data_IF_768566646095
#
_entry.id   IF_768566646095
#
_cell.length_a   1.000
_cell.length_b   1.000
_cell.length_c   1.000
_cell.angle_alpha   90.00
_cell.angle_beta   90.00
_cell.angle_gamma   90.00
#
_symmetry.space_group_name_H-M   'P 1'
#
loop_
_entity.id
_entity.type
_entity.pdbx_description
1 polymer ?
#
# COMPACT_ATOMS: atom_id res chain seq x y z
N UNK A 1 -49.13 7.21 -3.42
CA UNK A 1 -49.93 7.25 -4.88
C UNK A 1 -49.20 6.44 -5.36
N UNK A 2 -49.56 5.46 -6.51
CA UNK A 2 -49.19 4.56 -6.64
C UNK A 2 -48.51 4.80 -8.23
N UNK A 3 -47.23 5.16 -8.21
CA UNK A 3 -46.69 5.37 -9.73
C UNK A 3 -46.72 4.10 -10.36
N UNK A 4 -47.94 4.54 -11.47
CA UNK A 4 -47.98 4.08 -12.49
C UNK A 4 -46.76 4.93 -13.36
N UNK A 5 -45.61 3.79 -13.61
CA UNK A 5 -44.81 4.35 -14.85
C UNK A 5 -45.33 4.59 -15.95
N UNK A 6 -45.91 5.85 -15.98
CA UNK A 6 -46.03 6.55 -17.46
C UNK A 6 -45.20 6.31 -18.38
N UNK A 7 -45.35 5.61 -19.78
CA UNK A 7 -44.21 5.33 -20.29
C UNK A 7 -44.13 6.91 -21.31
N UNK A 8 -43.25 7.83 -20.56
CA UNK A 8 -43.04 9.25 -21.34
C UNK A 8 -42.29 9.21 -22.62
N UNK A 9 -41.82 8.03 -23.31
CA UNK A 9 -41.70 7.80 -24.42
C UNK A 9 -43.04 7.74 -25.53
N UNK A 10 -44.31 7.03 -25.09
CA UNK A 10 -44.92 7.38 -25.88
C UNK A 10 -45.51 8.38 -26.71
N UNK A 11 -46.08 8.27 -28.21
CA UNK A 11 -46.39 9.29 -28.71
C UNK A 11 -44.85 10.27 -29.06
N UNK A 12 -43.59 9.50 -28.95
CA UNK A 12 -42.59 10.24 -29.61
C UNK A 12 -42.11 9.72 -31.22
N UNK A 13 -41.60 10.40 -32.24
CA UNK A 13 -41.68 10.06 -33.30
C UNK A 13 -40.41 8.58 -33.55
N UNK A 14 -40.37 8.04 -34.37
CA UNK A 14 -39.32 6.91 -34.46
C UNK A 14 -37.96 7.51 -34.50
N UNK A 15 -37.71 8.72 -34.88
CA UNK A 15 -36.41 9.61 -35.00
C UNK A 15 -36.05 9.94 -33.51
N UNK A 16 -36.78 10.54 -33.04
CA UNK A 16 -36.87 11.50 -31.31
C UNK A 16 -36.51 9.76 -30.55
N UNK A 17 -37.09 8.67 -30.71
CA UNK A 17 -36.99 7.44 -29.71
C UNK A 17 -35.40 7.13 -29.85
N UNK A 18 -34.84 6.91 -31.72
CA UNK A 18 -33.65 6.26 -31.94
C UNK A 18 -32.84 7.63 -30.58
N UNK A 19 -33.00 8.60 -31.31
CA UNK A 19 -31.72 9.35 -30.14
C UNK A 19 -32.14 9.40 -28.96
N UNK A 20 -32.96 8.84 -28.44
CA UNK A 20 -33.16 8.31 -26.81
C UNK A 20 -32.65 7.15 -26.87
N UNK A 21 -32.82 6.16 -27.23
CA UNK A 21 -31.91 4.99 -26.90
C UNK A 21 -30.20 5.44 -27.14
N UNK A 22 -29.49 6.58 -28.26
CA UNK A 22 -28.58 6.78 -28.57
C UNK A 22 -27.73 7.18 -27.42
N UNK A 23 -28.41 8.86 -26.52
CA UNK A 23 -28.22 9.00 -25.60
C UNK A 23 -28.09 7.77 -23.96
N UNK A 24 -29.33 6.91 -24.15
CA UNK A 24 -29.17 6.35 -22.83
C UNK A 24 -27.74 5.82 -23.18
N UNK A 25 -27.66 4.77 -24.48
CA UNK A 25 -26.43 3.74 -24.78
C UNK A 25 -25.10 4.52 -24.11
N UNK A 26 -25.04 6.63 -24.39
CA UNK A 26 -23.81 7.22 -24.57
C UNK A 26 -23.87 7.17 -22.49
N UNK A 27 -24.79 7.70 -22.02
CA UNK A 27 -25.12 7.65 -20.40
C UNK A 27 -24.27 6.64 -19.95
N UNK A 28 -24.70 5.27 -20.41
CA UNK A 28 -24.54 4.13 -19.26
C UNK A 28 -23.06 3.98 -19.95
N UNK A 29 -22.54 4.37 -20.78
CA UNK A 29 -20.89 4.31 -21.37
C UNK A 29 -20.08 5.41 -19.95
N UNK A 30 -20.47 6.74 -20.07
CA UNK A 30 -19.96 7.44 -19.47
C UNK A 30 -20.19 7.18 -17.67
N UNK A 31 -21.38 6.40 -17.69
CA UNK A 31 -21.60 5.81 -16.17
C UNK A 31 -20.85 5.12 -15.57
N UNK A 32 -20.35 4.20 -16.00
CA UNK A 32 -19.80 3.40 -16.04
C UNK A 32 -17.61 3.77 -16.14
N UNK A 33 -17.15 4.73 -16.94
CA UNK A 33 -16.01 5.13 -17.09
C UNK A 33 -15.98 6.24 -15.70
N UNK A 34 -16.92 7.18 -15.39
CA UNK A 34 -17.01 7.34 -14.29
C UNK A 34 -16.63 6.85 -13.11
N UNK A 35 -17.44 5.65 -12.68
CA UNK A 35 -17.32 4.90 -11.87
C UNK A 35 -16.07 4.10 -11.78
N UNK A 36 -15.52 3.69 -12.85
CA UNK A 36 -13.90 3.19 -12.97
C UNK A 36 -12.79 4.16 -12.57
N UNK A 37 -12.87 5.10 -13.07
CA UNK A 37 -12.20 6.84 -12.53
C UNK A 37 -12.49 6.80 -10.94
N UNK A 38 -13.82 6.63 -10.36
CA UNK A 38 -13.85 7.07 -9.26
C UNK A 38 -12.83 5.76 -8.38
N UNK A 39 -12.93 4.75 -8.46
CA UNK A 39 -12.10 3.76 -7.94
C UNK A 39 -10.37 3.90 -8.09
N UNK A 40 -10.62 4.79 -9.18
CA UNK A 40 -9.04 4.74 -9.36
C UNK A 40 -8.04 5.80 -8.57
N UNK A 41 -9.46 7.14 -7.83
CA UNK A 41 -9.40 7.86 -7.36
C UNK A 41 -9.07 7.31 -5.79
N UNK A 42 -10.32 6.76 -5.49
CA UNK A 42 -10.02 5.88 -4.15
C UNK A 42 -8.78 5.26 -3.73
N UNK A 43 -8.66 4.22 -4.76
CA UNK A 43 -6.76 3.54 -4.53
C UNK A 43 -5.79 4.47 -4.57
N UNK A 44 -5.93 5.43 -5.59
CA UNK A 44 -4.73 6.31 -5.54
C UNK A 44 -4.81 7.27 -3.65
N UNK A 45 -6.34 7.89 -2.91
CA UNK A 45 -5.86 8.26 -1.87
C UNK A 45 -5.68 7.14 -0.86
N UNK A 46 -6.40 5.78 -0.89
CA UNK A 46 -5.44 4.94 0.01
C UNK A 46 -4.37 4.41 -0.18
N UNK A 47 -3.57 4.25 -0.82
CA UNK A 47 -1.91 4.55 -0.99
C UNK A 47 -1.57 5.51 -0.58
N UNK A 48 -1.81 6.84 -1.07
CA UNK A 48 -1.61 8.23 -0.12
C UNK A 48 -1.37 7.86 1.17
N UNK A 49 -2.86 7.59 2.10
CA UNK A 49 -3.17 7.44 3.21
C UNK A 49 -1.69 6.57 3.94
N UNK A 50 -1.78 5.32 3.67
CA UNK A 50 -1.17 4.41 3.90
C UNK A 50 0.56 5.01 3.90
N UNK A 51 0.65 5.83 2.65
CA UNK A 51 2.26 6.09 2.71
C UNK A 51 2.32 7.46 3.82
N UNK A 52 1.29 7.77 4.18
CA UNK A 52 1.14 9.05 5.16
C UNK A 52 1.59 8.49 6.78
N UNK A 53 0.38 7.19 6.46
CA UNK A 53 1.07 6.71 7.92
C UNK A 53 2.22 5.90 8.18
N UNK A 54 3.05 5.40 6.93
CA UNK A 54 4.39 4.83 7.02
C UNK A 54 5.33 6.30 7.09
N UNK A 55 5.46 7.04 6.96
CA UNK A 55 6.74 8.36 6.89
C UNK A 55 5.89 8.79 8.23
N UNK A 56 4.55 8.97 8.76
CA UNK A 56 4.67 9.58 10.27
C UNK A 56 5.11 8.26 10.89
N UNK A 57 4.89 6.82 10.69
CA UNK A 57 5.93 6.12 11.79
C UNK A 57 7.18 5.98 11.53
N UNK A 58 7.82 5.96 10.88
CA UNK A 58 9.00 6.19 10.27
C UNK A 58 9.64 7.54 10.67
N UNK A 59 8.98 8.17 11.19
CA UNK A 59 9.42 10.11 11.77
C UNK A 59 9.05 9.47 13.25
N UNK A 60 8.37 9.00 13.64
CA UNK A 60 8.33 8.45 15.36
C UNK A 60 9.75 7.49 15.23
N UNK A 61 9.75 6.55 14.62
CA UNK A 61 11.08 5.57 14.71
C UNK A 61 12.52 6.38 14.55
N UNK A 62 12.49 7.21 13.89
CA UNK A 62 13.31 8.47 13.43
C UNK A 62 13.97 9.54 14.54
N UNK A 63 12.71 9.42 15.39
CA UNK A 63 13.01 10.63 16.70
C UNK A 63 14.50 10.84 17.30
N UNK A 64 15.10 11.61 17.16
CA UNK A 64 16.41 12.30 17.46
C UNK A 64 17.04 11.24 19.15
N UNK A 65 15.69 10.85 19.82
CA UNK A 65 15.21 10.19 21.14
C UNK A 65 15.84 8.77 21.14
N UNK A 66 15.10 8.56 20.27
CA UNK A 66 14.99 7.17 19.89
C UNK A 66 16.29 6.06 18.85
N UNK A 67 17.00 7.39 17.67
CA UNK A 67 17.70 7.31 16.77
C UNK A 67 19.43 6.84 17.84
N UNK A 68 19.19 8.27 19.34
CA UNK A 68 20.46 7.93 19.93
C UNK A 68 20.35 6.71 20.84
N UNK A 69 19.06 6.05 21.30
CA UNK A 69 18.89 4.99 21.96
C UNK A 69 19.32 3.61 21.33
N UNK A 70 19.25 3.78 19.93
CA UNK A 70 19.26 2.64 18.73
C UNK A 70 20.74 2.75 18.90
N UNK A 71 21.33 3.31 18.36
CA UNK A 71 22.60 3.65 17.86
C UNK A 71 23.39 3.38 19.84
N UNK A 72 23.43 3.98 20.82
CA UNK A 72 23.79 3.57 21.75
C UNK A 72 23.60 1.71 22.54
N UNK A 73 22.61 1.46 21.96
CA UNK A 73 22.25 0.01 21.89
C UNK A 73 23.28 -0.87 20.89
N UNK A 74 23.53 -0.45 19.81
CA UNK A 74 24.31 -1.34 18.79
C UNK A 74 25.50 -0.98 19.55
N UNK A 75 26.11 -0.08 19.90
CA UNK A 75 27.25 0.37 20.48
C UNK A 75 27.91 -0.65 21.68
N UNK A 76 26.64 -0.89 22.37
CA UNK A 76 26.72 -1.77 23.62
C UNK A 76 26.88 -3.13 23.10
N UNK A 77 26.13 -3.82 22.15
CA UNK A 77 26.25 -4.79 21.73
C UNK A 77 27.21 -5.43 20.84
N UNK A 78 28.41 -4.16 20.56
CA UNK A 78 29.11 -5.09 19.54
C UNK A 78 30.46 -5.47 20.64
N UNK A 79 30.63 -5.08 21.87
CA UNK A 79 31.69 -5.89 22.36
C UNK A 79 31.35 -7.49 22.43
N UNK A 80 30.24 -8.14 22.80
CA UNK A 80 29.70 -9.30 23.17
C UNK A 80 29.94 -9.84 21.85
N UNK A 81 28.88 -9.42 20.53
CA UNK A 81 29.40 -10.09 19.32
C UNK A 81 30.83 -10.44 18.75
N UNK A 82 31.81 -8.93 18.95
CA UNK A 82 33.09 -9.35 19.01
C UNK A 82 33.66 -10.39 19.90
N UNK A 83 33.37 -10.32 20.99
CA UNK A 83 34.17 -11.27 21.79
C UNK A 83 33.38 -12.91 21.59
N UNK A 84 32.36 -13.14 21.30
CA UNK A 84 31.95 -14.29 20.85
C UNK A 84 32.08 -14.97 19.22
N UNK A 85 32.60 -13.97 18.37
CA UNK A 85 33.47 -14.31 17.18
C UNK A 85 34.18 -14.83 17.29
N UNK A 86 35.21 -14.32 18.55
CA UNK A 86 36.70 -14.39 18.92
C UNK A 86 36.95 -15.59 19.42
N UNK A 87 35.86 -15.78 20.24
CA UNK A 87 35.48 -17.35 20.82
C UNK A 87 35.87 -18.60 19.77
N UNK A 88 34.89 -18.30 19.13
CA UNK A 88 34.44 -19.41 18.16
C UNK A 88 35.23 -19.38 16.96
N UNK A 89 36.28 -18.80 16.73
CA UNK A 89 37.71 -18.64 16.17
C UNK A 89 38.89 -19.42 17.08
N UNK A 90 38.94 -19.02 18.13
CA UNK A 90 40.10 -19.77 18.87
C UNK A 90 39.90 -21.01 18.67
N UNK A 91 38.25 -21.55 19.10
CA UNK A 91 38.05 -23.33 19.56
C UNK A 91 38.22 -23.55 17.82
N UNK A 92 37.83 -23.25 16.80
CA UNK A 92 37.85 -23.81 15.37
C UNK A 92 39.69 -23.80 15.53
N UNK A 93 40.42 -23.13 15.47
CA UNK A 93 41.93 -23.07 15.75
C UNK A 93 42.35 -24.20 16.41
N UNK A 94 42.14 -24.01 17.88
CA UNK A 94 42.44 -25.05 18.54
C UNK A 94 41.76 -26.70 17.75
N UNK A 95 40.67 -26.66 17.84
CA UNK A 95 40.15 -27.97 16.72
C UNK A 95 41.27 -28.60 15.67
N UNK A 96 41.44 -27.37 14.89
CA UNK A 96 42.36 -27.55 13.75
C UNK A 96 43.65 -28.36 14.16
N UNK A 97 44.49 -28.06 15.59
CA UNK A 97 45.58 -28.02 16.09
C UNK A 97 45.66 -29.37 16.72
N UNK A 98 44.60 -29.73 16.83
CA UNK A 98 43.78 -31.65 17.73
C UNK A 98 44.39 -32.50 16.76
N UNK A 99 43.75 -32.02 15.32
CA UNK A 99 43.48 -32.95 14.45
C UNK A 99 45.02 -33.45 13.40
N UNK A 100 45.92 -32.60 13.87
CA UNK A 100 47.09 -31.98 12.97
C UNK A 100 48.03 -32.81 13.50
N UNK A 101 48.29 -33.38 14.77
CA UNK A 101 49.28 -33.95 15.65
C UNK A 101 48.41 -35.31 16.05
#
# INVERSE_FOLDING_TARGET
MSWAEEDWTAGLSGRVLQKVKELQTHHERLSRENKQKQLQLDNIHVSHDKQTVKVQAAGVECSPSNLSSNCQSVVRGLPIVVHERITKLNTKNLQHLKHEV
#
